data_IF_435843652870
#
_entry.id   IF_435843652870
#
_cell.length_a   1.000
_cell.length_b   1.000
_cell.length_c   1.000
_cell.angle_alpha   90.00
_cell.angle_beta   90.00
_cell.angle_gamma   90.00
#
_symmetry.space_group_name_H-M   'P 1'
#
loop_
_entity.id
_entity.type
_entity.pdbx_description
1 polymer ?
#
# COMPACT_ATOMS: atom_id res chain seq x y z
N UNK A 1 -14.57 2.91 -12.53
CA UNK A 1 -13.94 4.11 -11.84
C UNK A 1 -14.85 4.11 -10.41
N UNK A 2 -13.32 4.99 -10.00
CA UNK A 2 -13.69 5.09 -8.31
C UNK A 2 -14.74 6.74 -8.77
N UNK A 3 -15.68 6.84 -8.07
CA UNK A 3 -16.87 7.82 -7.64
C UNK A 3 -15.57 8.64 -6.51
N UNK A 4 -15.90 9.92 -7.20
CA UNK A 4 -14.61 11.13 -5.77
C UNK A 4 -15.66 10.80 -4.76
N UNK A 5 -15.29 10.93 -3.73
CA UNK A 5 -16.07 10.80 -2.39
C UNK A 5 -16.89 12.36 -1.88
N UNK A 6 -16.38 13.55 -2.57
CA UNK A 6 -17.12 14.33 -2.56
C UNK A 6 -18.72 14.81 -3.33
N UNK A 7 -19.01 13.41 -4.10
CA UNK A 7 -19.97 13.02 -4.87
C UNK A 7 -20.55 11.88 -4.11
N UNK A 8 -20.27 11.51 -3.07
CA UNK A 8 -20.88 10.25 -2.29
C UNK A 8 -22.08 11.33 -1.13
N UNK A 9 -23.71 10.76 -1.62
CA UNK A 9 -24.43 11.59 -0.63
C UNK A 9 -23.94 11.43 0.52
N UNK A 10 -24.29 11.77 1.67
CA UNK A 10 -24.16 11.58 3.36
C UNK A 10 -25.11 10.75 3.99
N UNK A 11 -26.51 11.08 2.81
CA UNK A 11 -27.73 10.32 3.47
C UNK A 11 -27.69 8.76 2.97
N UNK A 12 -25.81 8.05 2.41
CA UNK A 12 -25.90 6.39 2.09
C UNK A 12 -25.05 5.67 2.76
N UNK A 13 -24.87 4.46 2.49
CA UNK A 13 -23.70 3.81 3.02
C UNK A 13 -22.73 3.25 1.81
N UNK A 14 -21.77 3.65 1.48
CA UNK A 14 -20.98 2.84 0.66
C UNK A 14 -19.83 2.07 0.72
N UNK A 15 -19.78 1.04 -0.32
CA UNK A 15 -18.97 -0.08 -0.09
C UNK A 15 -17.84 0.39 -1.70
N UNK A 16 -16.30 0.04 -0.79
CA UNK A 16 -15.66 -0.28 -2.09
C UNK A 16 -15.14 -1.68 -2.08
N UNK A 17 -15.62 -2.26 -3.42
CA UNK A 17 -15.61 -3.76 -3.17
C UNK A 17 -14.63 -4.23 -4.03
N UNK A 18 -13.28 -5.43 -3.52
CA UNK A 18 -12.31 -5.66 -4.42
C UNK A 18 -12.41 -7.41 -4.74
N UNK A 19 -11.83 -7.76 -5.51
CA UNK A 19 -11.99 -8.97 -5.48
C UNK A 19 -10.09 -9.14 -6.15
N UNK A 20 -9.93 -10.30 -5.75
CA UNK A 20 -8.53 -10.54 -6.32
C UNK A 20 -7.58 -9.45 -6.10
N UNK A 21 -7.70 -8.36 -5.00
CA UNK A 21 -6.72 -7.02 -4.59
C UNK A 21 -6.96 -6.04 -5.74
N UNK A 22 -7.89 -6.27 -6.72
CA UNK A 22 -8.06 -5.00 -7.37
C UNK A 22 -9.50 -4.83 -7.33
N UNK A 23 -10.08 -3.33 -7.18
CA UNK A 23 -11.02 -2.70 -7.12
C UNK A 23 -11.96 -2.91 -8.28
N UNK A 24 -13.12 -3.74 -8.17
CA UNK A 24 -14.15 -3.84 -8.93
C UNK A 24 -14.94 -2.42 -9.17
N UNK A 25 -15.90 -1.99 -8.09
CA UNK A 25 -16.96 -1.05 -7.87
C UNK A 25 -16.82 -0.31 -6.37
N UNK A 26 -17.58 0.62 -6.61
CA UNK A 26 -17.87 1.33 -5.77
C UNK A 26 -19.60 1.22 -5.23
N UNK A 27 -20.35 0.25 -4.36
CA UNK A 27 -21.66 0.41 -4.41
C UNK A 27 -22.40 1.45 -3.10
N UNK A 28 -23.24 1.74 -3.65
CA UNK A 28 -23.98 2.70 -2.88
C UNK A 28 -25.12 2.45 -2.43
N UNK A 29 -25.98 2.51 -0.94
CA UNK A 29 -27.15 1.93 -0.23
C UNK A 29 -27.68 2.70 0.13
N UNK A 30 -28.93 3.24 -0.14
CA UNK A 30 -29.96 4.06 0.61
C UNK A 30 -30.91 3.60 0.95
N UNK A 31 -31.64 4.39 1.55
CA UNK A 31 -33.11 4.14 2.66
C UNK A 31 -33.01 2.89 3.72
N UNK A 32 -33.67 2.01 3.54
CA UNK A 32 -33.55 0.56 4.20
C UNK A 32 -32.50 -0.06 3.46
N UNK A 33 -31.77 -0.42 2.74
CA UNK A 33 -30.78 -1.08 2.22
C UNK A 33 -28.94 -0.60 2.74
N UNK A 34 -28.97 0.07 3.78
CA UNK A 34 -27.80 0.46 4.14
C UNK A 34 -27.92 1.66 4.99
N UNK A 35 -26.93 1.47 5.65
CA UNK A 35 -26.86 2.97 7.34
C UNK A 35 -25.95 3.79 6.97
N UNK A 36 -26.89 5.06 6.88
CA UNK A 36 -26.80 6.44 5.81
C UNK A 36 -25.19 6.33 6.85
N UNK A 37 -24.14 7.20 6.05
CA UNK A 37 -22.43 7.55 6.24
C UNK A 37 -21.94 6.62 7.10
N UNK A 38 -22.04 5.08 6.79
CA UNK A 38 -20.97 4.33 7.05
C UNK A 38 -20.42 4.09 5.55
N UNK A 39 -19.19 3.94 5.75
CA UNK A 39 -18.15 4.12 4.57
C UNK A 39 -17.58 2.74 5.04
N UNK A 40 -17.00 1.70 4.26
CA UNK A 40 -16.60 0.60 4.41
C UNK A 40 -15.26 -0.36 3.20
N UNK A 41 -14.24 -1.12 3.06
CA UNK A 41 -13.94 -1.30 2.56
C UNK A 41 -14.33 -2.96 2.57
N UNK A 42 -14.30 -3.60 1.14
CA UNK A 42 -15.15 -5.18 1.10
C UNK A 42 -14.31 -5.68 0.30
N UNK A 43 -13.90 -7.28 0.47
CA UNK A 43 -13.38 -8.19 -0.09
C UNK A 43 -14.25 -8.77 -0.26
N UNK A 44 -14.51 -9.70 -1.76
CA UNK A 44 -14.64 -10.74 -2.25
C UNK A 44 -14.68 -11.87 -2.38
N UNK A 45 -13.91 -12.75 -2.19
CA UNK A 45 -13.22 -13.61 -2.67
C UNK A 45 -13.87 -15.41 -2.57
N UNK A 46 -13.52 -16.18 -1.91
CA UNK A 46 -14.26 -17.28 -1.64
C UNK A 46 -15.61 -16.86 -0.43
N UNK A 47 -14.87 -16.15 0.95
CA UNK A 47 -15.87 -15.49 1.90
C UNK A 47 -15.58 -14.03 1.65
N UNK A 48 -16.87 -13.46 2.11
CA UNK A 48 -17.30 -11.80 2.40
C UNK A 48 -16.27 -10.95 3.45
N UNK A 49 -15.05 -10.49 3.16
CA UNK A 49 -15.27 -9.68 4.26
C UNK A 49 -14.76 -8.54 4.35
N UNK A 50 -15.34 -7.40 5.77
CA UNK A 50 -15.62 -5.68 5.56
C UNK A 50 -14.99 -5.16 6.80
N UNK A 51 -14.46 -4.36 6.53
CA UNK A 51 -13.33 -3.17 7.27
C UNK A 51 -14.42 -2.11 7.22
N UNK A 52 -14.99 -1.86 8.12
CA UNK A 52 -16.00 -0.33 7.95
C UNK A 52 -15.28 0.66 9.08
N UNK A 53 -15.58 1.53 8.80
CA UNK A 53 -14.49 2.62 9.77
C UNK A 53 -14.98 4.24 9.51
N UNK A 54 -14.30 4.98 10.11
CA UNK A 54 -14.26 6.83 9.97
C UNK A 54 -13.32 6.91 9.36
N UNK A 55 -13.15 8.36 8.43
CA UNK A 55 -12.09 8.68 7.43
C UNK A 55 -11.28 9.85 8.31
N UNK A 56 -10.10 8.90 8.86
CA UNK A 56 -9.00 9.50 9.64
C UNK A 56 -8.27 9.13 9.18
N UNK A 57 -6.80 10.47 9.38
CA UNK A 57 -5.20 10.25 8.94
C UNK A 57 -4.73 9.28 9.97
N UNK A 58 -3.96 8.49 9.49
CA UNK A 58 -3.40 7.63 9.91
C UNK A 58 -1.77 8.40 10.80
N UNK A 59 -1.20 7.94 11.83
CA UNK A 59 -0.12 8.56 12.73
C UNK A 59 0.65 8.55 11.43
N UNK A 60 1.93 9.45 11.88
CA UNK A 60 3.13 9.92 10.84
C UNK A 60 4.32 9.74 11.55
N UNK A 61 5.11 8.72 10.91
CA UNK A 61 6.37 8.40 11.52
C UNK A 61 7.22 7.82 10.24
N UNK A 62 8.99 7.73 11.05
CA UNK A 62 9.62 7.14 9.83
C UNK A 62 9.38 5.56 9.76
N UNK A 63 9.35 4.87 8.52
CA UNK A 63 9.53 3.41 8.69
C UNK A 63 10.08 3.10 9.50
N UNK A 64 9.14 1.81 9.92
CA UNK A 64 9.80 0.91 10.87
C UNK A 64 10.78 -0.09 10.34
N UNK A 65 10.16 -1.20 10.96
CA UNK A 65 10.95 -2.99 10.29
C UNK A 65 10.46 -3.27 9.28
N UNK A 66 8.75 -3.10 8.94
CA UNK A 66 7.79 -3.37 8.04
C UNK A 66 7.48 -2.40 7.22
N UNK A 67 7.27 -2.59 6.10
CA UNK A 67 6.33 -1.81 5.35
C UNK A 67 4.77 -2.72 4.68
N UNK A 68 3.95 -1.83 4.38
CA UNK A 68 2.76 -2.64 4.20
C UNK A 68 1.85 -1.89 3.06
N UNK A 69 1.62 -2.47 1.66
CA UNK A 69 1.40 -2.00 0.52
C UNK A 69 -0.70 -2.58 0.71
N UNK A 70 -1.34 -1.31 1.01
CA UNK A 70 -2.82 -1.69 0.88
C UNK A 70 -3.49 -2.29 -0.17
N UNK A 71 -4.56 -2.80 0.22
CA UNK A 71 -5.40 -3.25 -1.24
C UNK A 71 -5.97 -2.00 -2.04
N UNK A 72 -6.53 -1.98 -3.27
CA UNK A 72 -7.22 -0.72 -3.74
C UNK A 72 -8.57 -0.30 -2.84
N UNK A 73 -9.55 -1.08 -2.46
CA UNK A 73 -10.28 -0.90 -1.28
C UNK A 73 -10.00 -0.01 -0.05
N UNK A 74 -8.98 -0.43 0.57
CA UNK A 74 -8.49 0.16 1.76
C UNK A 74 -8.03 1.88 1.57
N UNK A 75 -7.24 1.73 0.11
CA UNK A 75 -6.85 3.24 -0.20
C UNK A 75 -7.90 3.89 -0.71
N UNK A 76 -8.91 3.56 -1.34
CA UNK A 76 -10.30 4.56 -1.56
C UNK A 76 -11.09 4.32 -1.21
N UNK A 77 -11.52 3.67 0.20
CA UNK A 77 -12.67 4.06 0.95
C UNK A 77 -12.30 5.20 1.69
N UNK A 78 -10.70 5.53 2.02
CA UNK A 78 -9.89 6.45 2.86
C UNK A 78 -9.88 5.77 4.22
N UNK A 79 -10.22 4.73 4.49
CA UNK A 79 -10.18 4.31 5.60
C UNK A 79 -8.75 3.56 6.10
N UNK A 80 -7.81 3.41 5.35
CA UNK A 80 -6.37 2.97 5.68
C UNK A 80 -5.92 3.71 7.02
N UNK A 81 -6.38 4.68 7.62
CA UNK A 81 -5.80 5.37 9.02
C UNK A 81 -6.79 4.85 10.11
N UNK A 82 -8.05 4.51 10.00
CA UNK A 82 -8.55 3.71 11.00
C UNK A 82 -7.98 2.49 10.86
N UNK A 83 -8.02 1.74 9.85
CA UNK A 83 -7.03 0.44 10.06
C UNK A 83 -5.82 0.39 10.74
N UNK A 84 -4.60 1.53 10.24
CA UNK A 84 -3.68 1.90 10.39
C UNK A 84 -3.61 1.71 12.57
N UNK A 85 -4.46 2.42 12.97
CA UNK A 85 -4.85 2.69 14.54
C UNK A 85 -4.95 1.96 14.82
N UNK A 86 -6.27 0.81 14.60
CA UNK A 86 -6.40 -0.22 15.30
C UNK A 86 -5.08 -1.50 15.10
N UNK A 87 -4.56 -0.95 14.00
CA UNK A 87 -3.37 -2.46 14.30
C UNK A 87 -2.00 -1.87 14.54
N UNK A 88 -1.97 -0.88 15.47
CA UNK A 88 -0.71 -0.40 16.16
C UNK A 88 0.44 -0.23 14.59
N UNK A 89 -0.14 0.73 13.55
CA UNK A 89 0.61 1.22 12.30
C UNK A 89 0.78 2.53 11.98
N UNK A 90 1.18 3.14 11.41
CA UNK A 90 1.29 4.76 10.80
C UNK A 90 1.78 4.56 9.82
N UNK A 91 1.61 5.81 8.70
CA UNK A 91 1.86 5.97 7.28
C UNK A 91 3.58 6.77 7.61
N UNK A 92 4.16 6.64 6.24
CA UNK A 92 5.17 7.08 6.04
C UNK A 92 5.62 8.27 5.39
N UNK A 93 4.64 8.91 5.08
CA UNK A 93 4.43 10.28 3.80
C UNK A 93 2.65 10.50 4.06
N UNK A 94 2.52 11.55 4.37
CA UNK A 94 0.64 12.12 4.15
C UNK A 94 -0.10 11.80 3.00
N UNK A 95 0.74 11.90 1.78
CA UNK A 95 0.23 12.09 0.55
C UNK A 95 0.45 10.40 0.07
N UNK A 96 1.18 9.35 0.94
CA UNK A 96 1.16 8.08 0.46
C UNK A 96 0.35 6.82 0.88
N UNK A 97 -0.23 5.94 0.29
CA UNK A 97 -0.89 5.18 0.80
C UNK A 97 -0.29 3.68 1.23
N UNK A 98 0.97 3.84 1.90
CA UNK A 98 2.08 3.02 2.77
C UNK A 98 1.64 2.91 3.91
N UNK A 99 1.64 1.84 4.70
CA UNK A 99 1.90 1.96 6.41
C UNK A 99 3.23 1.28 6.49
N UNK A 100 3.50 1.44 7.68
CA UNK A 100 4.65 0.79 8.18
C UNK A 100 4.21 0.08 9.92
N UNK A 101 5.45 -0.52 10.35
CA UNK A 101 5.12 -1.26 11.60
C UNK A 101 6.89 -1.89 12.17
N UNK A 102 6.77 -2.04 13.48
CA UNK A 102 8.06 -2.48 14.02
C UNK A 102 7.10 -3.80 14.10
N UNK A 103 6.38 -4.92 13.95
CA UNK A 103 5.67 -5.89 14.47
C UNK A 103 5.56 -6.64 12.66
N UNK A 104 5.21 -7.76 12.95
CA UNK A 104 4.56 -8.31 11.83
C UNK A 104 2.94 -8.62 11.47
N UNK A 105 2.46 -7.79 10.47
CA UNK A 105 0.99 -8.02 10.81
C UNK A 105 0.23 -9.34 9.40
N UNK A 106 -0.46 -10.42 9.59
CA UNK A 106 -1.27 -11.06 8.36
C UNK A 106 -2.49 -10.54 8.41
N UNK A 107 -2.44 -9.98 7.33
CA UNK A 107 -3.53 -9.04 7.18
C UNK A 107 -4.22 -9.35 5.27
N UNK A 108 -5.90 -9.71 5.21
CA UNK A 108 -6.43 -9.87 4.01
C UNK A 108 -6.16 -8.27 3.30
N UNK A 109 -6.12 -7.45 3.81
CA UNK A 109 -5.97 -5.79 3.63
C UNK A 109 -4.88 -5.59 2.94
N UNK A 110 -3.59 -6.19 3.72
CA UNK A 110 -2.10 -5.56 3.66
C UNK A 110 -1.50 -6.37 2.72
N UNK A 111 -0.24 -6.04 1.97
CA UNK A 111 0.60 -6.72 1.54
C UNK A 111 2.31 -6.44 2.06
N UNK A 112 2.96 -7.68 2.60
CA UNK A 112 3.59 -6.65 3.83
C UNK A 112 5.38 -7.35 3.45
N UNK A 113 6.31 -6.79 4.25
CA UNK A 113 7.59 -6.69 3.58
C UNK A 113 8.56 -6.23 4.60
N UNK A 114 9.52 -6.66 4.83
CA UNK A 114 10.35 -6.21 5.90
C UNK A 114 11.58 -5.39 4.62
N UNK A 115 11.64 -4.56 5.52
CA UNK A 115 12.73 -3.54 4.60
C UNK A 115 14.06 -3.89 5.73
N UNK A 116 14.84 -3.87 4.61
CA UNK A 116 16.30 -4.76 4.52
C UNK A 116 17.09 -3.44 5.01
N UNK A 117 17.02 -2.34 3.74
CA UNK A 117 17.72 -1.34 3.52
C UNK A 117 16.78 -0.17 2.85
N UNK A 118 17.42 1.26 3.44
CA UNK A 118 16.66 2.42 2.42
C UNK A 118 18.08 2.94 1.95
N UNK A 119 17.62 2.93 0.36
CA UNK A 119 18.77 4.08 0.19
C UNK A 119 18.12 5.10 -0.58
N UNK A 120 19.01 6.43 -1.22
CA UNK A 120 18.63 7.21 -2.02
C UNK A 120 17.86 6.64 -3.42
N UNK A 121 16.96 7.47 -4.14
CA UNK A 121 16.39 7.09 -5.51
C UNK A 121 17.42 7.63 -6.45
N UNK A 122 18.40 6.94 -6.07
CA UNK A 122 19.34 6.88 -7.33
C UNK A 122 19.76 5.71 -8.11
N UNK A 123 19.54 5.66 -9.41
CA UNK A 123 19.46 4.46 -9.95
C UNK A 123 21.11 4.05 -10.29
N UNK A 124 22.10 4.58 -10.20
CA UNK A 124 23.43 3.86 -10.14
C UNK A 124 23.58 3.18 -8.55
N UNK A 125 22.97 4.05 -7.54
CA UNK A 125 23.25 3.18 -5.97
C UNK A 125 22.67 2.21 -5.74
N UNK A 126 21.83 2.39 -6.55
CA UNK A 126 20.53 1.30 -6.54
C UNK A 126 20.71 -0.08 -7.49
N UNK A 127 21.48 0.33 -8.38
CA UNK A 127 22.28 -0.53 -9.32
C UNK A 127 23.53 -1.36 -8.58
N UNK A 128 24.27 -0.87 -7.92
CA UNK A 128 25.39 -1.18 -6.99
C UNK A 128 24.78 -1.83 -6.10
N UNK A 129 23.34 -1.70 -5.70
CA UNK A 129 23.56 -2.73 -3.93
C UNK A 129 22.84 -3.92 -4.64
N UNK A 130 21.71 -4.06 -5.48
CA UNK A 130 21.32 -5.48 -6.14
C UNK A 130 22.84 -5.92 -6.91
N UNK A 131 23.10 -5.61 -7.41
CA UNK A 131 24.94 -6.22 -7.80
C UNK A 131 25.69 -7.12 -6.48
N UNK A 132 25.80 -6.19 -5.57
CA UNK A 132 26.07 -6.55 -4.17
C UNK A 132 25.15 -7.95 -3.33
N UNK A 133 23.93 -7.35 -3.54
CA UNK A 133 23.40 -8.40 -3.12
C UNK A 133 23.05 -9.91 -3.98
N UNK A 134 23.28 -9.55 -4.88
CA UNK A 134 23.50 -11.55 -6.08
C UNK A 134 21.91 -11.15 -6.78
N UNK A 135 21.19 -10.18 -6.50
CA UNK A 135 19.55 -9.81 -6.80
C UNK A 135 19.59 -10.05 -8.57
N UNK A 136 18.78 -11.00 -9.02
CA UNK A 136 18.47 -11.37 -10.39
C UNK A 136 17.07 -11.26 -10.94
N UNK A 137 15.99 -11.56 -9.96
CA UNK A 137 15.00 -11.15 -10.12
C UNK A 137 14.71 -9.71 -9.22
N UNK A 138 13.55 -9.16 -9.53
CA UNK A 138 13.32 -7.79 -9.03
C UNK A 138 11.93 -7.42 -9.27
N UNK A 139 11.09 -7.16 -8.05
CA UNK A 139 9.90 -6.93 -8.46
C UNK A 139 9.92 -5.25 -7.24
N UNK A 140 9.83 -4.35 -9.12
CA UNK A 140 9.76 -2.99 -8.75
C UNK A 140 8.37 -2.75 -7.98
N UNK A 141 8.01 -1.87 -6.71
CA UNK A 141 6.52 -1.57 -6.55
C UNK A 141 6.92 0.29 -6.69
N UNK A 142 5.92 1.51 -7.31
CA UNK A 142 5.98 2.94 -7.10
C UNK A 142 4.65 2.90 -6.22
N UNK A 143 5.22 4.47 -5.56
CA UNK A 143 3.82 5.41 -4.90
C UNK A 143 4.29 6.31 -5.21
N UNK A 144 3.79 7.41 -5.28
CA UNK A 144 4.85 9.47 -5.54
C UNK A 144 5.59 9.74 -5.66
N UNK A 145 6.46 8.29 -6.48
CA UNK A 145 7.60 8.73 -7.60
C UNK A 145 7.28 8.59 -8.95
N UNK A 146 8.01 9.97 -9.43
CA UNK A 146 7.47 9.59 -11.07
C UNK A 146 8.42 8.95 -11.95
N UNK A 147 9.60 8.23 -11.65
CA UNK A 147 10.37 7.03 -12.18
C UNK A 147 9.60 5.89 -12.35
N UNK A 148 9.18 5.52 -13.32
CA UNK A 148 8.76 3.97 -13.61
C UNK A 148 10.05 2.72 -13.41
N UNK A 149 9.18 1.56 -13.36
CA UNK A 149 9.44 0.44 -12.95
C UNK A 149 10.53 0.15 -14.62
N UNK A 150 9.85 0.47 -15.45
CA UNK A 150 10.03 0.13 -17.13
C UNK A 150 11.67 1.24 -17.69
N UNK A 151 10.81 2.33 -16.81
CA UNK A 151 12.90 3.27 -17.09
C UNK A 151 13.71 2.69 -16.55
N UNK A 152 13.63 2.68 -14.71
CA UNK A 152 14.76 1.82 -14.02
C UNK A 152 15.31 0.76 -14.23
N UNK A 153 14.49 -0.18 -14.32
CA UNK A 153 14.87 -1.89 -14.81
C UNK A 153 16.18 -1.80 -15.73
N UNK A 154 16.18 -1.16 -17.08
CA UNK A 154 17.10 -1.29 -18.33
C UNK A 154 18.62 -0.88 -17.08
N UNK A 155 18.23 0.17 -16.20
CA UNK A 155 19.36 1.20 -15.65
C UNK A 155 20.33 -0.22 -14.34
N UNK A 156 19.60 -0.89 -14.49
CA UNK A 156 19.84 -2.00 -12.81
C UNK A 156 21.16 -3.16 -13.18
N UNK A 157 20.77 -3.56 -14.63
CA UNK A 157 21.56 -4.51 -15.37
C UNK A 157 21.60 -5.56 -14.27
N UNK A 158 20.45 -6.32 -13.95
CA UNK A 158 20.72 -7.57 -12.91
C UNK A 158 21.27 -8.70 -13.37
N UNK A 159 21.82 -9.56 -12.60
CA UNK A 159 22.92 -10.47 -13.23
C UNK A 159 22.88 -11.50 -12.49
N UNK A 160 22.29 -11.00 -11.24
CA UNK A 160 22.19 -12.50 -10.04
C UNK A 160 21.28 -13.80 -9.83
N UNK A 161 21.53 -14.03 -9.37
CA UNK A 161 20.01 -15.43 -8.59
C UNK A 161 19.46 -15.06 -7.38
N UNK A 162 19.94 -14.40 -6.34
CA UNK A 162 18.60 -14.17 -5.78
C UNK A 162 17.34 -13.31 -6.34
N UNK A 163 16.36 -13.13 -5.34
CA UNK A 163 15.46 -12.46 -5.17
C UNK A 163 14.71 -10.84 -4.66
N UNK A 164 14.74 -9.80 -4.50
CA UNK A 164 14.29 -8.56 -4.22
C UNK A 164 12.96 -7.96 -4.29
N UNK A 165 12.92 -7.44 -3.65
CA UNK A 165 11.04 -5.74 -4.13
C UNK A 165 11.94 -5.04 -3.81
N UNK A 166 12.06 -4.19 -4.58
CA UNK A 166 11.94 -2.93 -4.46
C UNK A 166 11.03 -1.57 -4.61
N UNK A 167 11.08 -1.17 -3.56
CA UNK A 167 9.63 -0.33 -3.21
C UNK A 167 10.17 1.42 -3.36
N UNK A 168 9.59 1.96 -4.50
CA UNK A 168 10.15 3.62 -5.08
C UNK A 168 9.13 4.50 -3.99
N UNK A 169 9.38 5.47 -2.95
CA UNK A 169 8.51 6.07 -2.55
C UNK A 169 9.21 7.80 -2.28
N UNK A 170 7.98 7.97 -1.61
CA UNK A 170 8.45 9.12 -0.51
C UNK A 170 8.06 8.56 0.87
N UNK A 171 9.18 8.93 1.75
CA UNK A 171 8.94 9.26 3.32
C UNK A 171 9.53 10.62 3.68
N UNK A 172 8.19 11.19 4.26
CA UNK A 172 7.88 12.42 4.43
C UNK A 172 7.88 12.72 2.55
N UNK A 173 8.89 14.02 2.79
CA UNK A 173 8.97 14.65 1.46
C UNK A 173 10.06 14.29 0.61
N UNK A 174 10.81 13.56 0.77
CA UNK A 174 11.98 12.74 0.82
C UNK A 174 11.73 11.50 -0.20
N UNK A 175 12.64 11.52 -1.97
CA UNK A 175 12.22 10.12 -2.56
C UNK A 175 13.27 9.00 -2.03
N UNK A 176 12.94 8.13 -1.87
CA UNK A 176 13.34 6.83 -0.92
C UNK A 176 13.23 5.29 -2.01
N UNK A 177 14.03 4.60 -1.88
CA UNK A 177 14.00 3.22 -2.72
C UNK A 177 14.36 2.47 -1.28
N UNK A 178 13.20 1.38 -0.84
CA UNK A 178 13.34 0.75 -0.33
C UNK A 178 13.98 -0.91 -0.94
N UNK A 179 15.18 -1.25 -0.02
CA UNK A 179 15.00 -2.80 -0.49
C UNK A 179 14.29 -3.36 0.54
N UNK A 180 13.53 -4.77 -0.34
CA UNK A 180 12.55 -5.20 0.70
C UNK A 180 12.62 -6.81 0.56
N UNK A 181 12.08 -7.19 1.31
CA UNK A 181 11.99 -9.21 0.68
C UNK A 181 10.03 -8.94 1.49
N UNK A 182 9.36 -10.19 1.14
CA UNK A 182 8.28 -10.12 1.05
C UNK A 182 8.44 -10.67 2.43
N UNK A 183 7.34 -10.76 3.07
CA UNK A 183 6.82 -11.30 4.66
C UNK A 183 6.41 -12.70 4.29
N UNK A 184 7.21 -13.73 4.82
CA UNK A 184 6.43 -15.16 4.64
C UNK A 184 5.80 -14.98 6.14
N UNK A 185 4.01 -15.99 6.08
CA UNK A 185 3.92 -15.84 7.24
C UNK A 185 3.17 -17.53 7.36
#
# INVERSE_FOLDING_TARGET
GSLPHELIPADCEANWVSHNNELVETVLWFGQLGAAGKRSAVIIDKDALEFAGEEIQAPLSAPGKYIYDPISAMVRSHLLGAYAIENDLWGISSSIAYLSGDHKIQSPWLRGFEILEELPLDAKRIAKRMSELNVGTLEIKKRGVDITPEQLRPKLKLKGKGSATLILTKIADSRKALVCKPIDY
#
